data_IF_412281684238
#
_entry.id   IF_412281684238
#
_cell.length_a   1.000
_cell.length_b   1.000
_cell.length_c   1.000
_cell.angle_alpha   90.00
_cell.angle_beta   90.00
_cell.angle_gamma   90.00
#
_symmetry.space_group_name_H-M   'P 1'
#
loop_
_entity.id
_entity.type
_entity.pdbx_description
1 polymer ?
#
# COMPACT_ATOMS: atom_id res chain seq x y z
N UNK A 1 -3.45 16.64 -0.99
CA UNK A 1 -2.61 15.02 -0.31
C UNK A 1 -2.96 14.34 -2.02
N UNK A 2 -2.33 13.98 -2.59
CA UNK A 2 -2.67 13.22 -3.80
C UNK A 2 -2.66 11.65 -3.79
N UNK A 3 -4.15 11.20 -3.41
CA UNK A 3 -4.65 10.17 -3.01
C UNK A 3 -4.59 9.29 -4.29
N UNK A 4 -3.78 8.25 -4.39
CA UNK A 4 -3.86 7.39 -5.53
C UNK A 4 -5.57 6.34 -5.39
N UNK A 5 -5.70 6.55 -6.47
CA UNK A 5 -6.59 5.64 -6.92
C UNK A 5 -6.97 4.14 -6.68
N UNK A 6 -7.59 3.66 -5.55
CA UNK A 6 -7.57 1.96 -5.61
C UNK A 6 -8.29 1.63 -6.51
N UNK A 7 -7.22 1.18 -7.68
CA UNK A 7 -7.73 0.17 -8.74
C UNK A 7 -6.83 -0.50 -8.63
N UNK A 8 -7.66 -2.08 -9.37
CA UNK A 8 -6.88 -3.30 -9.13
C UNK A 8 -5.20 -3.19 -10.57
N UNK A 9 -5.21 -1.72 -11.34
CA UNK A 9 -3.86 -1.55 -12.04
C UNK A 9 -2.70 -1.00 -10.85
N UNK A 10 -3.32 -0.42 -10.11
CA UNK A 10 -2.56 0.77 -9.35
C UNK A 10 -1.67 -0.76 -8.33
N UNK A 11 -2.62 -1.46 -7.73
CA UNK A 11 -2.04 -2.58 -6.97
C UNK A 11 -1.27 -3.45 -7.70
N UNK A 12 -1.35 -3.74 -9.03
CA UNK A 12 -0.69 -4.39 -9.37
C UNK A 12 0.69 -3.94 -10.14
N UNK A 13 1.02 -2.42 -10.27
CA UNK A 13 1.85 -1.54 -10.32
C UNK A 13 2.43 -1.38 -9.16
N UNK A 14 2.22 -1.44 -7.87
CA UNK A 14 2.88 -1.06 -6.67
C UNK A 14 3.76 -2.21 -6.28
N UNK A 15 4.80 -1.72 -5.69
CA UNK A 15 6.25 -2.63 -4.72
C UNK A 15 5.92 -2.51 -3.66
N UNK A 16 4.71 -2.25 -3.38
CA UNK A 16 4.33 -2.71 -1.79
C UNK A 16 4.74 -3.73 -1.09
N UNK A 17 4.66 -5.47 -2.29
CA UNK A 17 4.78 -6.64 -1.52
C UNK A 17 6.24 -6.41 -1.49
N UNK A 18 6.92 -6.67 -2.08
CA UNK A 18 8.72 -6.13 -2.36
C UNK A 18 9.52 -5.39 -0.93
N UNK A 19 8.92 -4.61 -0.58
CA UNK A 19 9.32 -3.70 0.66
C UNK A 19 9.94 -4.25 1.52
N UNK A 20 10.98 -4.02 1.86
CA UNK A 20 12.02 -4.90 2.73
C UNK A 20 11.36 -4.81 3.87
N UNK A 21 11.39 -3.88 4.09
CA UNK A 21 10.02 -3.08 5.82
C UNK A 21 8.82 -4.12 6.17
N UNK A 22 8.45 -4.11 4.75
CA UNK A 22 7.05 -5.35 5.02
C UNK A 22 7.72 -6.84 4.72
N UNK A 23 7.99 -7.41 6.19
CA UNK A 23 8.25 -8.71 6.39
C UNK A 23 7.32 -9.67 5.92
N UNK A 24 7.68 -11.23 6.15
CA UNK A 24 7.01 -12.41 5.76
C UNK A 24 5.96 -12.21 7.06
N UNK A 25 6.19 -11.80 7.75
CA UNK A 25 4.93 -11.70 9.31
C UNK A 25 4.08 -10.74 8.69
N UNK A 26 4.29 -9.83 8.18
CA UNK A 26 3.32 -8.39 7.65
C UNK A 26 2.18 -9.43 6.20
N UNK A 27 2.89 -10.12 5.80
CA UNK A 27 2.56 -10.07 4.55
C UNK A 27 1.33 -11.64 5.42
N UNK A 28 1.73 -12.56 6.18
CA UNK A 28 1.04 -13.32 6.71
C UNK A 28 -0.33 -12.56 7.32
N UNK A 29 -0.32 -11.58 8.12
CA UNK A 29 -0.99 -11.42 9.24
C UNK A 29 -2.14 -10.08 8.20
N UNK A 30 -1.71 -9.77 6.65
CA UNK A 30 -2.69 -9.26 5.77
C UNK A 30 -3.36 -10.32 4.75
N UNK A 31 -3.40 -11.49 4.99
CA UNK A 31 -3.82 -12.56 4.22
C UNK A 31 -5.26 -12.54 4.38
N UNK A 32 -5.60 -12.31 6.07
CA UNK A 32 -7.18 -12.47 6.31
C UNK A 32 -7.59 -11.22 5.88
N UNK A 33 -7.51 -10.05 5.97
CA UNK A 33 -7.81 -8.78 5.71
C UNK A 33 -8.35 -8.68 4.50
N UNK A 34 -7.31 -8.75 3.53
CA UNK A 34 -7.45 -8.96 1.78
C UNK A 34 -8.16 -10.19 1.78
N UNK A 35 -7.96 -10.97 2.18
CA UNK A 35 -9.22 -11.57 1.85
C UNK A 35 -10.56 -11.55 2.00
N UNK A 36 -11.01 -10.92 3.15
CA UNK A 36 -12.07 -10.59 3.75
C UNK A 36 -12.44 -9.62 2.56
N UNK A 37 -11.75 -8.48 2.69
CA UNK A 37 -11.94 -7.14 2.21
C UNK A 37 -12.43 -7.64 0.43
N UNK A 38 -11.49 -8.64 -0.19
CA UNK A 38 -11.66 -8.97 -1.72
C UNK A 38 -13.02 -9.67 -1.92
N UNK A 39 -13.22 -10.32 -0.98
CA UNK A 39 -14.72 -11.30 -0.83
C UNK A 39 -15.84 -9.92 -0.78
N UNK A 40 -15.72 -9.23 0.43
CA UNK A 40 -16.99 -7.94 0.62
C UNK A 40 -17.18 -7.33 -0.20
N UNK A 41 -15.54 -6.86 -0.80
CA UNK A 41 -15.52 -5.28 -2.22
C UNK A 41 -16.46 -6.41 -3.41
N UNK A 42 -17.06 -7.83 -3.52
CA UNK A 42 -17.14 -8.55 -4.84
C UNK A 42 -16.12 -7.77 -6.15
N UNK A 43 -14.68 -7.77 -5.48
CA UNK A 43 -13.97 -7.43 -7.02
C UNK A 43 -13.80 -5.80 -7.19
N UNK A 44 -15.03 -4.84 -6.34
CA UNK A 44 -14.25 -3.44 -6.03
C UNK A 44 -13.65 -2.85 -5.18
N UNK A 45 -12.60 -2.95 -5.68
CA UNK A 45 -11.34 -2.72 -4.60
C UNK A 45 -11.50 -1.09 -4.09
N UNK A 46 -12.35 -0.54 -4.62
CA UNK A 46 -12.07 1.23 -4.82
C UNK A 46 -12.93 1.32 -3.15
N UNK A 47 -13.72 0.75 -2.53
CA UNK A 47 -14.41 0.79 -1.79
C UNK A 47 -13.95 -0.23 -0.47
N UNK A 48 -12.80 -0.68 -0.07
CA UNK A 48 -11.71 -0.67 0.77
C UNK A 48 -11.28 0.12 1.71
N UNK A 49 -11.51 0.47 3.15
CA UNK A 49 -10.89 1.59 3.96
C UNK A 49 -9.20 1.39 3.92
N UNK A 50 -9.00 0.21 4.49
CA UNK A 50 -7.49 -0.11 3.63
C UNK A 50 -7.12 -1.42 2.87
N UNK A 51 -5.80 -1.96 2.49
CA UNK A 51 -5.53 -2.27 1.30
C UNK A 51 -3.95 -2.55 1.72
N UNK A 52 -3.37 -3.14 2.69
CA UNK A 52 -2.11 -3.52 2.72
C UNK A 52 -1.10 -4.05 0.88
N UNK A 53 -1.66 -4.22 0.16
CA UNK A 53 -0.61 -4.10 -1.03
C UNK A 53 -0.40 -2.48 -1.86
N UNK A 54 -0.71 -1.62 -1.17
CA UNK A 54 -0.87 -0.38 -1.76
C UNK A 54 -0.78 0.85 -0.48
N UNK A 55 0.70 -0.03 1.09
CA UNK A 55 0.41 1.24 1.88
C UNK A 55 1.48 2.31 1.02
N UNK A 56 2.33 2.21 -0.07
CA UNK A 56 3.01 3.61 -0.28
C UNK A 56 2.71 4.31 -1.49
N UNK A 57 1.08 4.47 -1.39
CA UNK A 57 0.02 5.38 -2.45
C UNK A 57 -0.96 6.11 -1.68
N UNK A 58 -1.40 5.23 -0.35
CA UNK A 58 -2.42 5.67 -0.10
C UNK A 58 -2.71 6.07 1.41
N UNK A 59 -2.07 5.37 2.08
CA UNK A 59 -2.31 4.99 3.71
C UNK A 59 -0.94 4.23 3.80
N UNK A 60 -0.40 4.26 5.46
CA UNK A 60 0.14 3.85 6.11
C UNK A 60 0.19 2.44 6.43
N UNK A 61 0.97 1.48 6.27
CA UNK A 61 0.66 -0.04 6.62
C UNK A 61 -0.03 -0.25 8.39
N UNK A 62 -0.72 -1.12 8.23
CA UNK A 62 -1.27 -1.62 9.60
C UNK A 62 -0.14 -2.32 10.15
N UNK A 63 0.40 -3.03 9.30
CA UNK A 63 1.94 -3.54 10.05
C UNK A 63 3.51 -3.22 10.09
N UNK A 64 3.68 -2.52 9.27
CA UNK A 64 5.05 -1.80 9.18
C UNK A 64 4.96 -0.78 10.24
N UNK A 65 5.87 -0.65 11.43
CA UNK A 65 5.96 0.44 12.51
C UNK A 65 7.14 0.68 12.60
N UNK A 66 7.81 -0.10 11.91
CA UNK A 66 9.66 0.69 11.82
C UNK A 66 9.77 1.55 10.83
N UNK A 67 11.00 2.61 11.15
CA UNK A 67 11.03 3.65 10.16
C UNK A 67 12.54 3.44 9.13
N UNK A 68 12.08 1.85 8.63
CA UNK A 68 13.17 1.23 7.78
C UNK A 68 12.60 1.91 6.34
N UNK A 69 13.36 2.52 5.48
CA UNK A 69 12.96 2.63 4.46
C UNK A 69 12.19 1.78 3.16
N UNK A 70 11.91 2.11 2.27
CA UNK A 70 10.61 1.62 1.48
C UNK A 70 11.11 1.94 -0.17
N UNK A 71 11.05 1.09 -0.78
CA UNK A 71 10.91 1.18 -2.15
C UNK A 71 10.26 1.92 -3.30
N UNK A 72 9.23 2.74 -2.16
CA UNK A 72 8.07 3.43 -2.77
C UNK A 72 8.74 4.42 -3.94
N UNK A 73 9.72 4.99 -3.74
CA UNK A 73 9.62 5.63 -5.01
C UNK A 73 9.97 5.26 -6.67
N UNK A 74 10.50 4.08 -6.27
CA UNK A 74 10.74 3.53 -7.57
C UNK A 74 9.35 2.79 -8.21
N UNK A 75 8.59 2.54 -7.65
CA UNK A 75 7.04 2.12 -7.90
C UNK A 75 6.46 3.50 -8.79
N UNK A 76 6.01 2.40 -10.34
CA UNK A 76 5.30 3.32 -11.29
C UNK A 76 4.26 4.38 -10.73
N UNK A 77 3.64 3.98 -9.62
CA UNK A 77 2.00 4.74 -9.49
C UNK A 77 2.79 5.85 -8.92
N UNK A 78 4.24 5.78 -7.80
CA UNK A 78 4.55 6.86 -7.32
C UNK A 78 4.83 7.98 -7.98
N UNK A 79 5.31 7.47 -9.62
CA UNK A 79 5.72 8.57 -10.37
C UNK A 79 4.52 9.01 -11.21
N UNK A 80 3.94 8.30 -11.34
CA UNK A 80 2.63 8.92 -12.13
C UNK A 80 1.78 9.90 -11.51
N UNK A 81 1.52 9.38 -10.02
CA UNK A 81 0.67 10.53 -9.41
C UNK A 81 2.05 11.19 -8.21
N UNK A 82 2.69 11.71 -8.89
CA UNK A 82 3.76 12.85 -8.42
C UNK A 82 3.51 12.59 -6.88
N UNK A 83 4.22 11.69 -6.54
CA UNK A 83 3.74 11.82 -5.49
C UNK A 83 5.30 11.86 -4.60
N UNK A 84 5.72 13.33 -3.63
CA UNK A 84 7.04 13.70 -3.69
C UNK A 84 7.36 13.27 -2.46
N UNK A 85 7.07 12.74 -1.61
CA UNK A 85 7.20 12.23 0.01
C UNK A 85 8.18 10.82 0.17
N UNK A 86 8.70 10.65 1.34
CA UNK A 86 8.79 9.22 1.80
C UNK A 86 7.98 8.27 2.84
N UNK A 87 8.32 7.39 2.99
CA UNK A 87 8.05 6.99 3.97
C UNK A 87 6.53 7.04 4.23
N UNK A 88 5.54 6.88 3.45
CA UNK A 88 4.13 6.50 3.30
C UNK A 88 3.47 4.88 3.73
N UNK A 89 4.47 4.14 4.18
CA UNK A 89 4.71 2.56 4.61
C UNK A 89 4.17 2.91 6.03
N UNK A 90 4.64 4.22 6.40
CA UNK A 90 4.30 4.73 8.64
C UNK A 90 3.85 5.60 8.75
N UNK A 91 3.65 6.30 7.47
CA UNK A 91 2.71 7.78 7.52
C UNK A 91 2.26 7.94 6.49
N UNK A 92 0.72 8.22 7.22
CA UNK A 92 -0.43 8.44 5.75
C UNK A 92 -0.10 9.77 5.35
N UNK A 93 -0.14 9.77 4.21
CA UNK A 93 0.17 11.32 3.19
C UNK A 93 1.94 11.30 3.20
N UNK A 94 2.76 10.39 3.40
CA UNK A 94 3.81 10.71 3.83
C UNK A 94 4.64 11.09 4.61
N UNK A 95 6.06 11.30 5.10
CA UNK A 95 6.78 12.49 5.68
C UNK A 95 7.51 13.54 4.69
#
# INVERSE_FOLDING_TARGET
MSKVDKTLDNLKRCLCPKCPSYTFGCKVEAIPGTIVDLAGAKGDISKLEHLEGMFCAYEKSNCINEQKGCLCGDCEVHKDYNLDKGYYCIQTGGK
#
